data_IF_538694265840
#
_entry.id   IF_538694265840
#
_cell.length_a   1.000
_cell.length_b   1.000
_cell.length_c   1.000
_cell.angle_alpha   90.00
_cell.angle_beta   90.00
_cell.angle_gamma   90.00
#
_symmetry.space_group_name_H-M   'P 1'
#
loop_
_entity.id
_entity.type
_entity.pdbx_description
1 polymer ?
#
# COMPACT_ATOMS: atom_id res chain seq x y z
N UNK A 1 29.80 41.07 -16.65
CA UNK A 1 28.50 40.11 -17.42
C UNK A 1 28.44 38.54 -16.63
N UNK A 2 27.97 38.50 -16.24
CA UNK A 2 27.20 37.62 -15.70
C UNK A 2 26.53 37.05 -16.68
N UNK A 3 26.63 35.64 -17.87
CA UNK A 3 25.67 34.92 -18.54
C UNK A 3 24.79 34.04 -17.58
N UNK A 4 23.57 34.02 -17.44
CA UNK A 4 22.50 33.36 -17.16
C UNK A 4 21.82 32.31 -18.02
N UNK A 5 22.45 31.19 -17.69
CA UNK A 5 22.09 30.11 -18.25
C UNK A 5 20.94 29.75 -18.42
N UNK A 6 20.32 29.74 -19.33
CA UNK A 6 18.54 30.17 -19.17
C UNK A 6 18.35 28.77 -18.64
N UNK A 7 17.53 28.17 -17.50
CA UNK A 7 17.34 27.21 -16.99
C UNK A 7 16.62 25.90 -17.87
N UNK A 8 17.51 24.90 -18.61
CA UNK A 8 16.47 23.64 -19.29
C UNK A 8 15.53 23.25 -18.59
N UNK A 9 14.42 23.53 -18.48
CA UNK A 9 13.03 22.76 -18.02
C UNK A 9 13.61 21.78 -19.10
N UNK A 10 13.93 20.84 -18.51
CA UNK A 10 14.41 19.49 -18.87
C UNK A 10 12.67 18.87 -19.39
N UNK A 11 12.58 18.34 -20.47
CA UNK A 11 11.77 18.36 -21.59
C UNK A 11 10.71 17.05 -21.39
N UNK A 12 9.50 16.79 -20.80
CA UNK A 12 8.32 16.14 -20.51
C UNK A 12 8.58 14.85 -21.56
N UNK A 13 8.40 13.77 -20.50
CA UNK A 13 8.95 12.16 -20.99
C UNK A 13 8.13 12.09 -22.32
N UNK A 14 7.99 11.29 -23.19
CA UNK A 14 7.48 11.29 -24.43
C UNK A 14 6.85 9.86 -23.82
N UNK A 15 5.58 10.06 -24.78
CA UNK A 15 4.53 8.57 -24.29
C UNK A 15 4.71 7.40 -24.58
N UNK A 16 5.96 7.60 -25.73
CA UNK A 16 6.73 5.99 -26.06
C UNK A 16 7.46 5.83 -24.91
N UNK A 17 8.14 6.33 -24.29
CA UNK A 17 9.48 5.83 -23.49
C UNK A 17 8.77 5.88 -22.02
N UNK A 18 7.87 6.72 -21.80
CA UNK A 18 6.63 6.22 -20.72
C UNK A 18 5.88 4.67 -20.71
N UNK A 19 5.59 4.27 -21.76
CA UNK A 19 4.85 3.55 -22.38
C UNK A 19 5.93 1.82 -22.16
N UNK A 20 7.25 2.53 -22.22
CA UNK A 20 8.63 1.49 -22.18
C UNK A 20 9.14 1.20 -20.52
N UNK A 21 9.03 2.39 -19.57
CA UNK A 21 8.95 2.28 -18.65
C UNK A 21 7.92 1.20 -17.96
N UNK A 22 6.98 1.76 -18.38
CA UNK A 22 5.57 0.27 -17.39
C UNK A 22 5.56 -1.13 -18.01
N UNK A 23 6.51 -1.54 -19.37
CA UNK A 23 6.17 -2.37 -19.70
C UNK A 23 7.66 -3.06 -18.81
N UNK A 24 8.71 -2.59 -18.94
CA UNK A 24 9.81 -3.19 -18.16
C UNK A 24 10.12 -3.21 -17.02
N UNK A 25 9.07 -1.92 -16.06
CA UNK A 25 8.58 -2.31 -14.79
C UNK A 25 7.50 -3.35 -14.37
N UNK A 26 6.57 -4.26 -15.66
CA UNK A 26 5.84 -4.95 -15.03
C UNK A 26 3.99 -4.18 -14.46
N UNK A 27 4.26 -2.87 -15.44
CA UNK A 27 2.93 -2.38 -15.04
C UNK A 27 1.80 -2.93 -14.90
N UNK A 28 1.24 -3.27 -16.16
CA UNK A 28 0.17 -4.47 -16.59
C UNK A 28 -0.12 -5.37 -15.17
N UNK A 29 0.89 -5.95 -15.00
CA UNK A 29 0.91 -7.46 -13.87
C UNK A 29 0.32 -6.22 -12.45
N UNK A 30 1.11 -5.48 -12.01
CA UNK A 30 1.13 -4.75 -10.77
C UNK A 30 -0.17 -4.40 -10.98
N UNK A 31 -1.20 -4.08 -12.00
CA UNK A 31 -2.29 -3.48 -11.57
C UNK A 31 -3.29 -4.31 -11.49
N UNK A 32 -2.97 -5.59 -12.09
CA UNK A 32 -3.84 -6.88 -12.32
C UNK A 32 -4.00 -7.60 -11.25
N UNK A 33 -2.47 -6.90 -10.37
CA UNK A 33 -2.43 -8.02 -8.76
C UNK A 33 -3.18 -7.37 -7.80
N UNK A 34 -2.83 -5.81 -8.29
CA UNK A 34 -3.43 -4.71 -7.49
C UNK A 34 -4.45 -5.41 -7.06
N UNK A 35 -5.50 -4.97 -8.06
CA UNK A 35 -7.08 -5.63 -8.72
C UNK A 35 -7.73 -6.49 -7.79
N UNK A 36 -6.85 -7.90 -8.24
CA UNK A 36 -7.29 -9.01 -7.90
C UNK A 36 -7.16 -8.97 -6.48
N UNK A 37 -6.30 -8.73 -5.06
CA UNK A 37 -6.55 -8.20 -4.04
C UNK A 37 -7.72 -7.00 -3.28
N UNK A 38 -7.66 -6.23 -4.12
CA UNK A 38 -8.74 -5.24 -4.06
C UNK A 38 -9.73 -5.40 -3.07
N UNK A 39 -10.55 -6.12 -3.67
CA UNK A 39 -11.94 -6.92 -2.59
C UNK A 39 -11.92 -7.39 -1.49
N UNK A 40 -10.58 -7.91 -1.46
CA UNK A 40 -10.20 -8.47 -0.14
C UNK A 40 -9.61 -7.56 1.32
N UNK A 41 -8.69 -7.00 0.81
CA UNK A 41 -8.46 -5.71 0.89
C UNK A 41 -9.73 -4.60 1.59
N UNK A 42 -10.17 -4.34 0.51
CA UNK A 42 -11.75 -3.52 1.26
C UNK A 42 -13.04 -4.50 2.49
N UNK A 43 -12.44 -5.87 2.34
CA UNK A 43 -13.61 -6.28 3.29
C UNK A 43 -12.69 -6.85 4.62
N UNK A 44 -11.59 -5.81 5.17
CA UNK A 44 -10.64 -5.36 6.14
C UNK A 44 -11.68 -3.76 6.44
N UNK A 45 -12.29 -3.46 6.14
CA UNK A 45 -12.41 -1.81 6.11
C UNK A 45 -13.01 -2.00 7.06
N UNK A 46 -13.48 -0.84 8.54
CA UNK A 46 -13.96 -0.82 9.26
C UNK A 46 -15.31 -1.13 9.28
N UNK A 47 -15.59 -0.13 8.35
CA UNK A 47 -17.15 -0.30 7.45
C UNK A 47 -17.73 -1.14 7.21
N UNK A 48 -16.86 -2.13 6.63
CA UNK A 48 -17.63 -3.58 6.15
C UNK A 48 -17.47 -4.58 7.52
N UNK A 49 -16.23 -4.87 8.21
CA UNK A 49 -16.42 -5.55 9.18
C UNK A 49 -17.38 -5.36 10.31
N UNK A 50 -17.59 -3.88 10.58
CA UNK A 50 -18.99 -3.68 11.60
C UNK A 50 -20.39 -4.68 10.75
N UNK A 51 -20.57 -4.56 9.57
CA UNK A 51 -21.78 -4.86 8.99
C UNK A 51 -22.01 -6.20 9.37
N UNK A 52 -20.67 -7.25 9.30
CA UNK A 52 -20.47 -8.50 9.34
C UNK A 52 -20.12 -8.81 10.75
N UNK A 53 -19.94 -8.30 11.64
CA UNK A 53 -20.14 -8.50 12.99
C UNK A 53 -21.08 -8.51 13.31
N UNK A 54 -22.74 -8.83 13.26
CA UNK A 54 -24.23 -8.68 13.36
C UNK A 54 -24.41 -10.24 12.60
N UNK A 55 -23.62 -10.28 12.17
CA UNK A 55 -24.02 -11.69 10.92
C UNK A 55 -23.90 -12.81 11.89
N UNK A 56 -25.31 -13.94 12.25
CA UNK A 56 -25.02 -15.33 12.39
C UNK A 56 -23.98 -15.95 12.20
N UNK A 57 -23.28 -16.82 13.02
CA UNK A 57 -21.89 -17.77 12.53
C UNK A 57 -22.26 -18.69 11.40
N UNK A 58 -23.79 -19.33 11.23
CA UNK A 58 -23.75 -20.10 10.36
C UNK A 58 -24.07 -19.39 9.04
N UNK A 59 -24.37 -17.99 9.03
CA UNK A 59 -24.32 -17.13 7.62
C UNK A 59 -23.25 -16.60 7.16
N UNK A 60 -21.92 -16.64 8.26
CA UNK A 60 -21.12 -15.24 8.19
C UNK A 60 -20.16 -15.59 6.91
N UNK A 61 -19.87 -17.45 6.68
CA UNK A 61 -19.41 -17.41 5.04
C UNK A 61 -20.01 -17.14 3.75
N UNK A 62 -21.47 -17.20 3.63
CA UNK A 62 -22.58 -16.77 2.95
C UNK A 62 -22.24 -15.52 2.68
N UNK A 63 -22.13 -14.72 3.41
CA UNK A 63 -22.66 -13.11 3.63
C UNK A 63 -21.37 -12.55 3.06
N UNK A 64 -20.19 -13.16 3.52
CA UNK A 64 -18.96 -12.79 3.04
C UNK A 64 -18.52 -12.95 1.87
N UNK A 65 -19.47 -14.29 1.39
CA UNK A 65 -19.15 -14.48 -0.14
C UNK A 65 -20.02 -13.55 -1.12
N UNK A 66 -20.91 -12.92 -0.57
CA UNK A 66 -22.02 -12.07 -1.59
C UNK A 66 -21.30 -11.05 -1.34
N UNK A 67 -20.58 -10.44 -0.10
CA UNK A 67 -19.93 -9.09 0.08
C UNK A 67 -18.99 -8.79 -1.20
N UNK A 68 -18.05 -10.42 -0.72
CA UNK A 68 -16.95 -10.60 -2.03
C UNK A 68 -17.15 -10.15 -3.68
N UNK A 69 -18.13 -11.12 -3.79
CA UNK A 69 -18.75 -10.71 -5.23
C UNK A 69 -19.11 -9.62 -5.79
N UNK A 70 -20.04 -8.64 -4.76
CA UNK A 70 -20.40 -7.18 -5.16
C UNK A 70 -19.22 -6.41 -5.15
N UNK A 71 -17.95 -6.49 -4.16
CA UNK A 71 -17.33 -5.56 -4.34
C UNK A 71 -16.54 -6.08 -5.73
N UNK A 72 -16.38 -6.86 -6.11
CA UNK A 72 -15.58 -7.26 -7.19
C UNK A 72 -15.91 -6.71 -8.34
N UNK A 73 -17.84 -7.41 -8.65
CA UNK A 73 -18.35 -6.56 -9.49
C UNK A 73 -18.18 -5.09 -9.60
N UNK A 74 -17.62 -4.20 -8.35
CA UNK A 74 -17.87 -2.90 -8.31
C UNK A 74 -16.41 -2.23 -9.16
N UNK A 75 -15.53 -3.36 -9.34
CA UNK A 75 -13.89 -3.15 -9.72
C UNK A 75 -13.79 -3.65 -11.42
N UNK A 76 -15.20 -4.17 -11.85
CA UNK A 76 -15.31 -4.66 -13.21
C UNK A 76 -14.66 -3.22 -13.99
N UNK A 77 -15.27 -1.93 -13.88
CA UNK A 77 -15.25 -0.92 -15.31
C UNK A 77 -13.65 -0.46 -14.97
N UNK A 78 -13.21 -0.90 -14.05
CA UNK A 78 -11.44 -0.49 -14.14
C UNK A 78 -10.27 -1.61 -14.70
N UNK A 79 -11.38 -2.87 -14.48
CA UNK A 79 -10.38 -3.75 -15.25
C UNK A 79 -10.69 -4.04 -16.50
N UNK A 80 -11.87 -3.78 -17.39
CA UNK A 80 -12.59 -3.73 -18.30
C UNK A 80 -11.28 -3.03 -19.50
N UNK A 81 -11.31 -3.38 -20.47
CA UNK A 81 -10.29 -2.41 -21.65
C UNK A 81 -10.54 -1.29 -21.41
N UNK A 82 -12.06 -0.53 -21.67
CA UNK A 82 -11.97 0.75 -21.41
C UNK A 82 -11.35 1.33 -20.24
N UNK A 83 -11.78 0.42 -19.02
CA UNK A 83 -10.71 0.67 -17.51
C UNK A 83 -9.37 1.04 -17.42
N UNK A 84 -9.06 0.09 -18.15
CA UNK A 84 -7.85 -0.70 -17.98
C UNK A 84 -6.85 0.83 -18.92
N UNK A 85 -8.07 1.26 -20.14
CA UNK A 85 -7.21 1.97 -21.17
C UNK A 85 -7.30 3.62 -20.60
N UNK A 86 -8.47 3.99 -19.85
CA UNK A 86 -8.06 5.20 -18.85
C UNK A 86 -7.09 5.22 -17.62
N UNK A 87 -7.00 3.85 -17.00
CA UNK A 87 -5.86 4.13 -16.18
C UNK A 87 -4.74 4.29 -16.61
N UNK A 88 -4.10 3.88 -17.83
CA UNK A 88 -2.92 3.98 -18.55
C UNK A 88 -2.51 5.09 -18.58
N UNK A 89 -3.77 6.25 -19.66
CA UNK A 89 -3.77 7.41 -20.22
C UNK A 89 -3.47 8.30 -18.86
N UNK A 90 -4.35 8.61 -18.12
CA UNK A 90 -3.98 8.69 -16.53
C UNK A 90 -2.36 8.71 -16.08
N UNK A 91 -1.90 7.49 -16.05
CA UNK A 91 -0.47 6.83 -15.53
C UNK A 91 0.53 7.49 -16.18
N UNK A 92 0.41 7.86 -17.74
CA UNK A 92 1.33 8.36 -18.79
C UNK A 92 0.97 10.13 -18.13
N UNK A 93 -0.21 10.46 -18.17
CA UNK A 93 -0.20 11.71 -18.01
C UNK A 93 0.11 12.43 -16.73
N UNK A 94 0.45 11.11 -15.53
CA UNK A 94 0.82 11.77 -14.01
C UNK A 94 2.61 11.54 -14.53
N UNK A 95 2.95 10.25 -14.84
CA UNK A 95 4.48 10.67 -15.46
C UNK A 95 4.94 11.62 -16.05
N UNK A 96 4.63 12.01 -17.23
CA UNK A 96 5.03 13.36 -17.85
C UNK A 96 4.97 14.60 -17.10
N UNK A 97 4.08 14.70 -16.19
CA UNK A 97 4.03 15.68 -15.27
C UNK A 97 5.34 15.96 -13.86
N UNK A 98 5.18 14.66 -13.85
CA UNK A 98 6.53 14.44 -12.88
C UNK A 98 7.70 13.71 -13.09
N UNK A 99 8.46 13.30 -13.76
CA UNK A 99 9.16 13.18 -14.55
C UNK A 99 10.27 13.93 -15.88
N UNK A 100 10.90 14.01 -15.78
CA UNK A 100 11.43 14.37 -17.31
C UNK A 100 11.99 13.09 -17.92
N UNK A 101 12.31 13.02 -19.47
CA UNK A 101 12.42 12.34 -20.02
C UNK A 101 13.61 12.07 -19.95
N UNK A 102 14.81 12.90 -19.61
CA UNK A 102 16.04 12.09 -18.97
C UNK A 102 15.67 11.07 -17.82
N UNK A 103 14.98 11.01 -16.78
CA UNK A 103 14.48 10.67 -15.77
C UNK A 103 13.73 9.21 -16.30
N UNK A 104 12.63 9.18 -16.95
CA UNK A 104 12.47 8.01 -17.55
C UNK A 104 13.15 7.45 -18.65
N UNK A 105 13.93 7.88 -18.98
CA UNK A 105 14.91 6.91 -19.92
C UNK A 105 16.06 6.49 -18.85
N UNK A 106 16.80 6.91 -17.86
CA UNK A 106 17.24 6.49 -16.13
C UNK A 106 16.42 5.24 -15.72
N UNK A 107 15.68 5.68 -15.54
CA UNK A 107 14.43 4.14 -15.20
C UNK A 107 14.67 3.47 -15.87
N UNK A 108 14.05 3.35 -16.99
CA UNK A 108 13.83 2.72 -18.32
C UNK A 108 15.63 1.75 -18.17
N UNK A 109 16.36 2.30 -18.51
CA UNK A 109 17.78 1.77 -18.54
C UNK A 109 18.42 0.87 -17.25
N UNK A 110 17.52 1.15 -15.67
CA UNK A 110 18.09 0.71 -14.62
C UNK A 110 17.01 -1.13 -14.95
N UNK A 111 16.06 -0.62 -15.00
CA UNK A 111 14.87 -1.54 -15.61
C UNK A 111 15.58 -2.71 -16.24
N UNK A 112 15.67 -2.62 -17.42
CA UNK A 112 16.55 -3.00 -18.78
C UNK A 112 17.67 -4.10 -18.23
N UNK A 113 18.10 -3.67 -17.47
CA UNK A 113 19.80 -3.82 -16.74
C UNK A 113 19.48 -5.38 -16.04
N UNK A 114 20.30 -6.44 -16.17
CA UNK A 114 20.14 -7.71 -15.50
C UNK A 114 20.57 -7.31 -14.16
N UNK A 115 21.11 -6.18 -13.64
CA UNK A 115 21.16 -6.20 -12.26
C UNK A 115 19.86 -5.57 -11.68
N UNK A 116 18.93 -4.52 -12.42
CA UNK A 116 18.08 -3.80 -12.17
C UNK A 116 16.73 -4.71 -12.33
N UNK A 117 16.86 -5.88 -13.22
CA UNK A 117 16.03 -7.28 -12.92
C UNK A 117 16.14 -7.86 -12.12
N UNK A 118 17.19 -8.18 -11.93
CA UNK A 118 17.69 -8.57 -10.60
C UNK A 118 16.79 -8.17 -9.30
N UNK A 119 17.24 -7.03 -8.80
CA UNK A 119 16.57 -6.72 -7.98
C UNK A 119 15.48 -6.64 -7.89
N UNK A 120 14.62 -6.29 -9.02
CA UNK A 120 13.18 -5.92 -9.03
C UNK A 120 12.97 -7.71 -8.69
N UNK A 121 13.23 -8.91 -8.81
CA UNK A 121 12.61 -10.15 -8.45
C UNK A 121 13.28 -10.42 -7.22
N UNK A 122 14.19 -9.56 -6.26
CA UNK A 122 14.65 -10.19 -4.95
C UNK A 122 13.58 -9.19 -4.19
N UNK A 123 13.04 -7.68 -4.32
CA UNK A 123 12.55 -6.90 -3.82
C UNK A 123 11.52 -7.81 -2.83
N UNK A 124 10.68 -8.87 -3.19
CA UNK A 124 9.68 -9.60 -2.54
C UNK A 124 10.20 -10.39 -1.37
N UNK A 125 11.35 -11.01 -1.86
CA UNK A 125 12.15 -11.71 -0.90
C UNK A 125 12.86 -11.05 0.06
N UNK A 126 13.54 -10.34 0.29
CA UNK A 126 13.36 -8.82 1.10
C UNK A 126 12.94 -8.76 1.66
N UNK A 127 11.71 -8.17 1.15
CA UNK A 127 10.47 -7.72 2.33
C UNK A 127 10.32 -9.10 3.25
N UNK A 128 10.29 -10.24 2.32
CA UNK A 128 9.70 -11.39 3.09
C UNK A 128 10.52 -11.81 4.11
N UNK A 129 11.98 -11.50 4.00
CA UNK A 129 13.66 -11.43 4.73
C UNK A 129 13.59 -10.84 6.04
N UNK A 130 12.83 -9.91 5.91
CA UNK A 130 12.73 -8.92 7.27
C UNK A 130 11.55 -8.97 7.81
N UNK A 131 10.25 -9.37 7.41
CA UNK A 131 9.32 -9.31 7.82
C UNK A 131 8.92 -10.40 9.47
N UNK A 132 9.67 -11.48 9.27
CA UNK A 132 9.80 -12.33 10.31
C UNK A 132 10.75 -12.02 12.32
N UNK A 133 11.83 -11.58 11.54
CA UNK A 133 12.75 -11.01 12.28
C UNK A 133 12.05 -9.52 12.89
N UNK A 134 11.37 -8.65 12.34
CA UNK A 134 10.98 -7.19 12.49
C UNK A 134 9.76 -7.75 13.53
N UNK A 135 8.93 -8.95 13.11
CA UNK A 135 7.69 -9.16 14.07
C UNK A 135 8.63 -9.95 15.19
N UNK A 136 9.64 -10.31 15.87
CA UNK A 136 10.00 -10.99 16.62
C UNK A 136 10.48 -9.68 17.51
N UNK A 137 11.27 -8.92 16.91
CA UNK A 137 11.74 -7.37 18.00
C UNK A 137 10.36 -6.96 18.23
N UNK A 138 9.45 -6.65 17.43
CA UNK A 138 8.21 -6.12 17.86
C UNK A 138 7.71 -6.65 19.57
N UNK A 139 7.80 -8.49 19.36
CA UNK A 139 6.55 -8.79 20.40
C UNK A 139 8.08 -8.65 21.97
N UNK A 140 9.56 -8.82 21.59
CA UNK A 140 10.42 -8.57 22.45
C UNK A 140 10.28 -6.60 22.83
N UNK A 141 9.63 -5.73 22.51
CA UNK A 141 9.66 -4.68 22.65
C UNK A 141 8.34 -4.12 23.42
N UNK A 142 7.42 -5.18 23.10
CA UNK A 142 6.16 -5.35 23.81
C UNK A 142 6.25 -5.98 24.69
N UNK A 143 6.96 -6.90 25.25
CA UNK A 143 7.13 -7.74 26.16
C UNK A 143 7.93 -6.56 27.32
N UNK A 144 9.20 -6.14 26.75
CA UNK A 144 9.54 -5.32 27.47
C UNK A 144 8.67 -3.38 27.83
N UNK A 145 7.94 -3.59 27.24
CA UNK A 145 6.65 -2.19 27.51
C UNK A 145 5.53 -3.14 28.67
N UNK A 146 5.30 -3.83 28.59
CA UNK A 146 4.52 -4.67 29.23
C UNK A 146 4.76 -4.13 31.17
N UNK A 147 6.17 -4.94 30.94
CA UNK A 147 7.20 -5.05 32.16
C UNK A 147 7.67 -3.59 32.79
N UNK A 148 8.29 -2.86 31.84
CA UNK A 148 8.45 -1.60 32.38
C UNK A 148 7.91 -0.62 33.02
N UNK A 149 6.96 0.00 31.37
CA UNK A 149 5.88 0.90 31.40
C UNK A 149 4.88 0.87 31.19
N UNK A 150 4.15 -0.34 31.17
CA UNK A 150 2.65 -0.69 32.04
C UNK A 150 2.17 -0.28 32.87
N UNK A 151 3.02 -0.88 34.07
CA UNK A 151 1.97 0.05 35.35
C UNK A 151 2.28 1.40 35.39
N UNK A 152 3.35 2.07 35.26
CA UNK A 152 3.67 3.35 35.31
C UNK A 152 1.99 4.25 34.15
N UNK A 153 2.23 3.98 33.08
CA UNK A 153 1.22 4.40 31.94
C UNK A 153 -0.63 3.80 33.11
N UNK A 154 -0.34 2.73 33.57
CA UNK A 154 -2.21 2.35 33.84
C UNK A 154 -2.33 3.59 35.02
N UNK A 155 -1.08 3.34 36.16
CA UNK A 155 -1.34 4.52 37.43
C UNK A 155 -1.59 6.02 36.73
N UNK A 156 -1.23 6.28 35.22
CA UNK A 156 -1.60 7.77 35.15
C UNK A 156 -2.36 7.76 34.76
N UNK A 157 -2.96 6.94 33.62
CA UNK A 157 -4.39 6.85 33.66
C UNK A 157 -5.52 6.83 34.27
N UNK A 158 -5.29 5.83 35.68
CA UNK A 158 -5.97 5.71 36.68
C UNK A 158 -6.13 7.60 37.63
N UNK A 159 -5.25 7.76 37.20
CA UNK A 159 -4.81 9.64 38.07
C UNK A 159 -6.14 10.20 37.57
N UNK A 160 -6.17 9.98 36.31
CA UNK A 160 -6.96 11.02 35.11
C UNK A 160 -8.24 10.82 35.32
N UNK A 161 -8.80 9.42 35.27
CA UNK A 161 -9.62 9.09 35.56
C UNK A 161 -10.44 9.46 37.01
N UNK A 162 -10.13 8.82 38.39
CA UNK A 162 -10.22 8.76 39.30
C UNK A 162 -9.34 9.13 40.02
N UNK A 163 -8.62 10.24 39.93
CA UNK A 163 -7.96 10.75 40.88
C UNK A 163 -6.88 9.85 41.33
N UNK A 164 -6.43 8.93 41.53
CA UNK A 164 -6.25 7.86 42.23
C UNK A 164 -5.41 6.93 41.50
N UNK A 165 -4.08 6.44 42.18
CA UNK A 165 -3.55 5.88 41.30
C UNK A 165 -3.81 3.77 41.06
N UNK A 166 -5.71 3.74 41.49
CA UNK A 166 -6.03 2.40 41.41
C UNK A 166 -7.51 2.58 41.29
N UNK A 167 -8.38 2.77 40.20
CA UNK A 167 -9.96 2.80 40.46
C UNK A 167 -10.62 2.20 41.23
N UNK A 168 -11.51 2.27 41.94
CA UNK A 168 -12.20 1.66 42.53
C UNK A 168 -13.33 0.84 41.82
N UNK A 169 -13.67 -0.46 42.02
CA UNK A 169 -14.43 -1.22 41.10
C UNK A 169 -15.72 -0.72 40.85
N UNK A 170 -16.32 -0.36 39.75
CA UNK A 170 -17.77 -0.31 39.62
C UNK A 170 -18.49 -1.32 39.97
N UNK A 171 -19.21 -1.21 41.11
CA UNK A 171 -19.78 -2.41 42.16
C UNK A 171 -21.30 -2.16 41.11
#
# INVERSE_FOLDING_TARGET
>A
MCAAIPGAWAAPASKVSVERLFEVQGFDKLMDDTNKKMPETMMDLPAIQSKLAGVPADKQTAVRKVVTRYLTESLQSMTDKKGRKELRDLSIAATQKVYTQEEVDALTKFYESPTGRSIMAKMPQYLDAIMQPMMAMMQKNMQAFRQQKEPAMNREINRIICGKDVCPNKK
#
